data_IF_939582573968
#
_entry.id   IF_939582573968
#
_cell.length_a   1.000
_cell.length_b   1.000
_cell.length_c   1.000
_cell.angle_alpha   90.00
_cell.angle_beta   90.00
_cell.angle_gamma   90.00
#
_symmetry.space_group_name_H-M   'P 1'
#
loop_
_entity.id
_entity.type
_entity.pdbx_description
1 polymer ?
#
# COMPACT_ATOMS: atom_id res chain seq x y z
N UNK A 1 -7.05 -10.50 18.86
CA UNK A 1 -7.90 -11.10 17.87
C UNK A 1 -6.45 -11.91 16.69
N UNK A 2 -6.12 -12.80 16.43
CA UNK A 2 -5.29 -12.97 14.93
C UNK A 2 -6.41 -12.34 13.92
N UNK A 3 -5.74 -11.49 12.61
CA UNK A 3 -6.21 -11.08 11.47
C UNK A 3 -6.73 -12.11 10.73
N UNK A 4 -7.90 -11.87 10.07
CA UNK A 4 -8.32 -13.30 9.68
C UNK A 4 -7.82 -13.05 8.00
N UNK A 5 -8.42 -14.04 7.34
CA UNK A 5 -8.02 -14.15 5.56
C UNK A 5 -9.15 -13.22 5.42
N UNK A 6 -9.91 -12.91 5.13
CA UNK A 6 -10.93 -12.09 4.91
C UNK A 6 -10.52 -10.93 5.37
N UNK A 7 -10.46 -10.16 6.61
CA UNK A 7 -9.58 -8.70 6.52
C UNK A 7 -8.33 -8.52 5.85
N UNK A 8 -7.55 -9.55 5.81
CA UNK A 8 -6.18 -9.29 5.04
C UNK A 8 -6.91 -9.26 3.26
N UNK A 9 -7.63 -9.85 3.22
CA UNK A 9 -8.19 -9.98 1.44
C UNK A 9 -8.82 -8.08 1.00
N UNK A 10 -9.78 -7.96 2.62
CA UNK A 10 -10.26 -6.87 2.04
C UNK A 10 -9.48 -5.77 2.21
N UNK A 11 -8.28 -5.50 3.18
CA UNK A 11 -6.98 -4.69 3.21
C UNK A 11 -5.94 -4.65 1.80
N UNK A 12 -5.94 -5.89 1.23
CA UNK A 12 -5.22 -5.66 -0.15
C UNK A 12 -6.08 -5.13 -0.95
N UNK A 13 -7.47 -6.03 -1.23
CA UNK A 13 -8.40 -5.11 -2.17
C UNK A 13 -8.48 -3.73 -2.36
N UNK A 14 -8.52 -2.90 -1.32
CA UNK A 14 -8.51 -1.44 -0.77
C UNK A 14 -7.33 -0.92 -1.11
N UNK A 15 -6.24 -1.48 -0.70
CA UNK A 15 -4.65 -0.84 -0.59
C UNK A 15 -4.06 -1.11 -2.13
N UNK A 16 -4.39 -1.99 -2.65
CA UNK A 16 -3.77 -2.67 -4.01
C UNK A 16 -4.05 -2.08 -5.18
N UNK A 17 -5.54 -1.25 -4.91
CA UNK A 17 -6.28 -0.75 -5.88
C UNK A 17 -5.49 0.89 -6.25
N UNK A 18 -4.32 1.21 -5.15
CA UNK A 18 -3.77 2.68 -5.11
C UNK A 18 -3.16 2.32 -6.71
N UNK A 19 -2.08 1.21 -6.88
CA UNK A 19 -0.72 0.79 -7.49
C UNK A 19 -1.24 0.29 -8.97
N UNK A 20 -2.34 -0.42 -8.98
CA UNK A 20 -2.84 -1.38 -9.94
C UNK A 20 -4.64 -1.12 -10.35
N UNK A 21 -4.72 -1.02 -11.63
CA UNK A 21 -6.08 -1.46 -11.82
C UNK A 21 -5.82 -3.07 -11.94
N UNK A 22 -7.21 -3.45 -11.62
CA UNK A 22 -7.23 -5.65 -11.81
C UNK A 22 -7.28 -5.65 -10.85
N UNK A 23 -7.02 -7.18 -10.76
CA UNK A 23 -6.58 -8.18 -9.32
C UNK A 23 -5.62 -7.96 -9.07
N UNK A 24 -4.80 -6.91 -8.13
CA UNK A 24 -3.66 -6.87 -6.82
C UNK A 24 -3.12 -8.47 -7.03
N UNK A 25 -3.67 -9.56 -6.64
CA UNK A 25 -2.45 -10.26 -6.44
C UNK A 25 -1.80 -10.95 -8.00
N UNK A 26 -2.39 -10.55 -9.04
CA UNK A 26 -1.76 -11.21 -10.09
C UNK A 26 -0.75 -10.04 -11.28
N UNK A 27 -1.00 -8.53 -10.29
CA UNK A 27 -1.05 -7.45 -11.06
C UNK A 27 0.98 -7.67 -11.18
N UNK A 28 1.61 -7.16 -12.35
CA UNK A 28 2.87 -7.65 -13.03
C UNK A 28 2.99 -5.75 -13.78
N UNK A 29 4.48 -5.60 -13.23
CA UNK A 29 4.62 -4.07 -13.64
C UNK A 29 6.69 -4.57 -14.46
N UNK A 30 6.85 -3.54 -15.03
CA UNK A 30 8.68 -3.95 -15.59
C UNK A 30 9.23 -3.08 -15.07
N UNK A 31 10.68 -2.62 -15.20
CA UNK A 31 12.33 -2.29 -14.47
C UNK A 31 11.74 -0.56 -14.34
N UNK A 32 10.87 0.05 -14.48
CA UNK A 32 10.59 1.38 -14.28
C UNK A 32 10.73 2.45 -13.63
N UNK A 33 11.64 1.19 -12.35
CA UNK A 33 12.08 2.05 -10.73
C UNK A 33 13.28 0.86 -10.83
N UNK A 34 14.15 0.59 -11.52
CA UNK A 34 15.40 -0.33 -11.47
C UNK A 34 15.53 -1.42 -10.96
N UNK A 35 13.76 -2.07 -10.23
CA UNK A 35 13.88 -3.17 -9.74
C UNK A 35 13.51 -4.76 -10.41
N UNK A 36 13.64 -4.65 -11.69
CA UNK A 36 13.76 -5.47 -12.66
C UNK A 36 12.31 -5.69 -12.93
N UNK A 37 11.40 -6.74 -12.00
CA UNK A 37 10.34 -7.09 -12.08
C UNK A 37 8.73 -6.70 -10.86
N UNK A 38 8.68 -6.25 -10.89
CA UNK A 38 7.66 -5.97 -9.75
C UNK A 38 6.35 -6.60 -9.98
N UNK A 39 5.91 -7.84 -8.94
CA UNK A 39 4.81 -8.64 -8.83
C UNK A 39 3.90 -8.66 -7.84
N UNK A 40 2.64 -9.25 -7.82
CA UNK A 40 1.72 -8.99 -6.74
C UNK A 40 1.13 -8.27 -6.05
N UNK A 41 0.65 -8.55 -4.91
CA UNK A 41 -0.26 -7.51 -3.90
C UNK A 41 1.04 -6.55 -3.51
N UNK A 42 1.94 -6.54 -2.76
CA UNK A 42 2.80 -6.30 -2.33
C UNK A 42 4.29 -5.86 -3.55
N UNK A 43 4.18 -5.96 -4.34
CA UNK A 43 4.87 -5.26 -5.78
C UNK A 43 6.44 -6.18 -5.28
N UNK A 44 6.53 -7.50 -4.82
CA UNK A 44 7.42 -8.56 -4.92
C UNK A 44 8.67 -8.21 -5.94
N UNK A 45 9.61 -8.25 -6.18
CA UNK A 45 10.79 -7.94 -6.98
C UNK A 45 12.03 -8.50 -6.53
N UNK A 46 12.67 -8.87 -8.15
CA UNK A 46 14.44 -9.42 -8.15
C UNK A 46 15.02 -8.03 -7.34
N UNK A 47 14.66 -6.99 -7.80
CA UNK A 47 15.72 -6.04 -6.95
C UNK A 47 16.47 -5.80 -5.75
N UNK A 48 15.45 -5.79 -4.70
CA UNK A 48 14.98 -6.17 -3.35
C UNK A 48 15.29 -7.33 -2.74
N UNK A 49 15.51 -8.78 -3.74
CA UNK A 49 15.15 -10.27 -3.57
C UNK A 49 13.93 -10.74 -2.76
N UNK A 50 12.62 -9.57 -2.65
CA UNK A 50 11.78 -10.10 -2.35
C UNK A 50 10.97 -11.56 -2.89
N UNK A 51 10.84 -11.33 -4.36
CA UNK A 51 10.33 -12.47 -5.35
C UNK A 51 10.57 -13.63 -4.92
N UNK A 52 12.33 -13.41 -4.96
CA UNK A 52 12.91 -14.72 -4.47
C UNK A 52 12.11 -16.04 -3.49
N UNK A 53 12.18 -15.71 -2.88
CA UNK A 53 11.87 -16.51 -1.68
C UNK A 53 10.31 -17.27 -1.89
N UNK A 54 9.70 -16.17 -2.23
CA UNK A 54 7.99 -16.56 -2.55
C UNK A 54 7.95 -17.30 -3.98
N UNK A 55 8.68 -17.14 -4.78
CA UNK A 55 8.55 -18.37 -5.78
C UNK A 55 9.49 -19.77 -5.26
N UNK A 56 10.68 -19.40 -5.00
CA UNK A 56 11.04 -20.69 -4.21
C UNK A 56 10.19 -21.66 -3.77
N UNK A 57 9.79 -20.95 -2.66
CA UNK A 57 8.46 -22.10 -1.85
C UNK A 57 7.38 -22.57 -2.86
N UNK A 58 6.98 -21.96 -3.70
CA UNK A 58 5.81 -22.36 -4.53
C UNK A 58 6.43 -23.52 -5.32
N UNK A 59 7.67 -23.36 -5.37
CA UNK A 59 8.72 -24.59 -6.23
C UNK A 59 8.59 -24.73 -8.26
N UNK A 60 9.61 -25.39 -8.10
CA UNK A 60 9.95 -25.41 -9.85
C UNK A 60 8.60 -25.92 -10.76
N UNK A 61 8.30 -26.99 -10.22
CA UNK A 61 6.96 -27.37 -11.09
C UNK A 61 5.98 -26.35 -11.23
N UNK A 62 5.87 -25.76 -10.19
CA UNK A 62 4.58 -24.43 -10.17
C UNK A 62 4.83 -23.40 -10.79
N UNK A 63 5.77 -22.93 -10.84
CA UNK A 63 6.59 -21.85 -12.18
C UNK A 63 6.63 -22.37 -13.81
N UNK A 64 7.18 -24.23 -13.83
CA UNK A 64 7.25 -24.12 -15.14
C UNK A 64 6.12 -24.65 -15.75
N UNK A 65 4.93 -24.52 -14.98
CA UNK A 65 3.43 -24.87 -15.72
C UNK A 65 2.84 -23.60 -15.60
N UNK A 66 3.15 -22.66 -15.03
CA UNK A 66 2.03 -21.47 -15.13
C UNK A 66 3.07 -20.53 -16.29
N UNK A 67 4.41 -20.74 -16.21
CA UNK A 67 4.95 -19.89 -17.04
C UNK A 67 5.92 -20.81 -18.12
N UNK A 68 5.34 -21.40 -19.08
CA UNK A 68 6.09 -22.22 -20.02
C UNK A 68 7.15 -21.70 -21.07
N UNK A 69 7.50 -20.47 -20.98
CA UNK A 69 8.46 -20.10 -22.04
C UNK A 69 9.70 -19.18 -20.84
N UNK A 70 9.01 -18.22 -20.25
CA UNK A 70 10.05 -17.62 -19.31
C UNK A 70 10.79 -18.70 -17.88
N UNK A 71 9.60 -19.88 -17.98
CA UNK A 71 9.78 -20.37 -16.12
C UNK A 71 11.05 -20.88 -15.95
N UNK A 72 11.80 -21.47 -16.88
CA UNK A 72 12.93 -21.97 -17.14
C UNK A 72 14.21 -20.66 -15.99
N UNK A 73 14.38 -19.76 -17.16
CA UNK A 73 15.08 -18.62 -16.82
C UNK A 73 14.47 -17.80 -15.50
N UNK A 74 13.30 -17.71 -15.04
CA UNK A 74 12.74 -17.37 -13.64
C UNK A 74 13.13 -18.23 -12.77
N UNK A 75 13.01 -19.38 -12.52
CA UNK A 75 14.04 -20.31 -11.79
C UNK A 75 15.13 -20.27 -11.52
N UNK A 76 16.04 -19.51 -12.55
CA UNK A 76 17.34 -19.13 -12.68
C UNK A 76 17.50 -18.13 -11.74
N UNK A 77 16.38 -17.18 -12.37
CA UNK A 77 16.81 -15.82 -11.90
C UNK A 77 16.57 -15.84 -10.16
N UNK A 78 15.49 -16.80 -9.84
CA UNK A 78 15.38 -16.53 -8.05
C UNK A 78 16.16 -17.35 -7.64
N UNK A 79 17.08 -18.28 -7.92
CA UNK A 79 18.06 -19.47 -7.38
C UNK A 79 19.65 -18.33 -7.26
N UNK A 80 19.41 -17.54 -8.29
CA UNK A 80 21.18 -16.44 -8.81
C UNK A 80 21.06 -15.37 -7.30
N UNK A 81 21.79 -14.83 -7.63
CA UNK A 81 22.05 -13.14 -6.52
C UNK A 81 21.33 -12.24 -7.75
N UNK A 82 20.89 -11.34 -6.68
CA UNK A 82 20.17 -9.94 -7.12
C UNK A 82 20.89 -9.66 -8.72
N UNK A 83 22.01 -9.40 -8.94
CA UNK A 83 22.30 -8.89 -10.05
C UNK A 83 22.30 -9.99 -11.57
N UNK A 84 22.69 -10.98 -10.71
CA UNK A 84 22.08 -11.68 -12.29
C UNK A 84 21.09 -11.86 -12.67
N UNK A 85 20.20 -12.11 -11.49
CA UNK A 85 18.39 -12.39 -11.48
C UNK A 85 18.14 -11.16 -12.36
N UNK A 86 18.74 -9.87 -11.75
CA UNK A 86 18.06 -8.77 -12.69
C UNK A 86 18.39 -8.62 -13.97
N UNK A 87 19.48 -9.42 -13.92
CA UNK A 87 20.13 -9.38 -15.75
C UNK A 87 19.03 -10.38 -16.47
N UNK A 88 18.95 -11.36 -15.47
CA UNK A 88 17.66 -12.37 -16.23
C UNK A 88 16.29 -11.05 -16.73
N UNK A 89 15.50 -10.88 -15.76
CA UNK A 89 14.41 -10.80 -15.91
C UNK A 89 14.28 -9.05 -16.86
N UNK A 90 15.48 -8.13 -16.88
CA UNK A 90 15.52 -7.26 -18.00
C UNK A 90 15.69 -7.69 -19.46
N UNK A 91 15.90 -9.31 -19.81
CA UNK A 91 15.82 -9.74 -21.21
C UNK A 91 14.60 -9.60 -21.67
N UNK A 92 13.50 -9.70 -20.42
CA UNK A 92 12.08 -9.79 -21.24
C UNK A 92 11.40 -8.84 -21.28
N UNK A 93 11.94 -7.23 -21.60
CA UNK A 93 11.51 -6.10 -21.57
C UNK A 93 12.32 -5.37 -22.73
N UNK A 94 11.35 -4.34 -23.17
CA UNK A 94 11.79 -3.21 -23.75
C UNK A 94 11.63 -2.19 -23.60
N UNK A 95 12.67 -1.29 -22.99
CA UNK A 95 12.09 0.15 -22.63
C UNK A 95 12.01 0.12 -21.05
N UNK A 96 12.14 -0.43 -20.17
CA UNK A 96 11.51 -1.02 -18.90
C UNK A 96 10.08 -1.50 -18.89
N UNK A 97 9.75 -1.74 -20.06
CA UNK A 97 8.34 -2.40 -20.33
C UNK A 97 7.70 -4.00 -20.40
N UNK A 98 7.37 -4.84 -19.56
CA UNK A 98 7.58 -6.29 -19.88
C UNK A 98 6.75 -6.20 -21.28
N UNK A 99 7.79 -7.43 -22.12
CA UNK A 99 6.99 -8.09 -23.18
C UNK A 99 5.98 -9.05 -22.91
N UNK A 100 4.87 -8.96 -24.38
CA UNK A 100 3.72 -9.64 -24.00
C UNK A 100 3.45 -10.87 -23.33
N UNK A 101 4.27 -12.01 -23.37
CA UNK A 101 4.44 -13.15 -23.16
C UNK A 101 4.81 -13.20 -22.15
N UNK A 102 6.34 -12.89 -21.45
CA UNK A 102 6.54 -12.36 -19.93
C UNK A 102 5.60 -11.68 -19.14
N UNK A 103 4.94 -10.64 -19.55
CA UNK A 103 3.58 -10.43 -18.72
C UNK A 103 2.75 -11.24 -18.11
N UNK A 104 1.89 -11.66 -19.62
CA UNK A 104 0.68 -12.82 -19.35
C UNK A 104 1.52 -14.20 -18.40
N UNK A 105 2.85 -14.97 -18.68
CA UNK A 105 2.94 -15.81 -18.31
C UNK A 105 3.67 -15.20 -16.38
N UNK A 106 3.80 -14.37 -15.73
CA UNK A 106 4.29 -13.71 -14.65
C UNK A 106 2.68 -13.29 -14.08
N UNK A 107 1.51 -13.08 -15.11
CA UNK A 107 0.23 -12.31 -14.37
C UNK A 107 -0.14 -13.82 -13.74
N UNK A 108 0.05 -15.29 -14.87
CA UNK A 108 -0.73 -16.37 -14.32
C UNK A 108 -0.03 -17.03 -13.40
N UNK A 109 1.04 -17.28 -13.12
CA UNK A 109 1.76 -17.09 -12.01
C UNK A 109 1.77 -16.65 -10.86
N UNK A 110 1.69 -15.44 -11.02
CA UNK A 110 1.64 -15.14 -9.91
C UNK A 110 -0.21 -14.85 -9.15
N UNK A 111 -1.14 -15.33 -10.11
CA UNK A 111 -2.48 -15.77 -9.93
C UNK A 111 -2.63 -17.12 -9.35
N UNK A 112 -1.65 -18.10 -9.74
CA UNK A 112 -1.50 -19.25 -9.15
C UNK A 112 -2.06 -19.89 -7.79
N UNK A 113 -2.87 -20.66 -7.53
CA UNK A 113 -3.00 -21.09 -5.91
C UNK A 113 -1.79 -21.35 -4.83
N UNK A 114 -0.97 -21.86 -5.51
CA UNK A 114 0.02 -22.27 -4.50
C UNK A 114 0.71 -20.83 -4.52
N UNK A 115 1.20 -19.73 -5.86
CA UNK A 115 2.21 -18.59 -5.62
C UNK A 115 0.96 -17.22 -4.65
N UNK A 116 -0.46 -17.71 -4.74
CA UNK A 116 -1.28 -17.01 -3.57
C UNK A 116 -0.94 -17.25 -2.51
N UNK A 117 -0.73 -18.43 -2.26
CA UNK A 117 -1.18 -18.75 -0.67
C UNK A 117 0.65 -18.17 -0.09
N UNK A 118 1.46 -18.50 -0.56
CA UNK A 118 2.96 -17.79 -0.57
C UNK A 118 2.97 -15.98 -0.33
N UNK A 119 2.31 -15.64 -1.21
CA UNK A 119 1.74 -14.21 -0.96
C UNK A 119 1.04 -13.91 0.36
N UNK A 120 0.65 -15.21 0.79
CA UNK A 120 -0.62 -14.58 1.93
C UNK A 120 0.05 -14.73 3.07
N UNK A 121 1.15 -16.05 2.95
CA UNK A 121 1.37 -15.94 3.94
C UNK A 121 2.30 -15.19 4.57
N UNK A 122 3.24 -14.65 3.29
CA UNK A 122 3.78 -13.29 3.53
C UNK A 122 3.10 -11.88 4.49
N UNK A 123 2.15 -11.22 3.54
CA UNK A 123 1.02 -10.73 3.69
C UNK A 123 0.22 -11.18 5.64
N UNK A 124 0.42 -11.84 5.84
CA UNK A 124 0.04 -12.24 7.26
C UNK A 124 0.79 -12.02 8.54
N UNK A 125 2.18 -11.43 7.40
CA UNK A 125 3.36 -11.08 8.91
C UNK A 125 3.16 -9.22 8.48
N UNK A 126 2.77 -8.54 7.40
CA UNK A 126 2.55 -7.14 7.40
C UNK A 126 1.07 -7.28 8.01
N UNK A 127 -0.09 -7.90 7.98
CA UNK A 127 -0.99 -7.77 8.66
C UNK A 127 -1.11 -7.73 10.07
N UNK A 128 -0.19 -8.92 10.78
CA UNK A 128 -0.23 -8.57 12.03
C UNK A 128 0.40 -7.53 12.53
N UNK A 129 1.13 -6.96 12.10
CA UNK A 129 2.11 -5.89 12.40
C UNK A 129 0.84 -5.15 12.73
N UNK A 130 0.29 -4.36 11.36
CA UNK A 130 -0.73 -3.45 11.25
C UNK A 130 -1.99 -3.59 12.52
N UNK A 131 -2.21 -5.13 12.65
CA UNK A 131 -3.63 -5.43 13.31
C UNK A 131 -2.77 -4.83 14.87
N UNK A 132 -1.58 -5.40 15.51
CA UNK A 132 -1.36 -4.84 16.22
C UNK A 132 -0.72 -3.30 16.92
N UNK A 133 -0.90 -2.11 15.89
CA UNK A 133 -0.73 -1.02 15.62
C UNK A 133 -2.34 -0.34 15.60
N UNK A 134 -3.08 -1.26 14.96
CA UNK A 134 -4.50 -0.51 15.25
C UNK A 134 -5.09 -0.99 16.60
N UNK A 135 -4.79 -2.49 17.28
CA UNK A 135 -5.06 -2.96 18.67
C UNK A 135 -4.37 -1.89 19.67
N UNK A 136 -3.35 -1.32 19.48
CA UNK A 136 -2.61 -0.31 20.42
C UNK A 136 -3.40 1.34 20.46
N UNK A 137 -3.66 1.30 19.16
CA UNK A 137 -4.21 2.41 18.82
C UNK A 137 -6.01 2.58 19.29
N UNK A 138 -6.79 1.63 19.33
CA UNK A 138 -7.62 1.30 19.57
C UNK A 138 -8.16 1.32 21.11
N UNK A 139 -6.87 0.92 21.96
CA UNK A 139 -6.79 0.78 23.59
C UNK A 139 -6.45 2.13 23.88
N UNK A 140 -5.50 3.03 23.06
CA UNK A 140 -5.41 4.69 24.12
C UNK A 140 -6.28 5.34 23.47
N UNK A 141 -7.38 4.85 22.30
CA UNK A 141 -8.70 5.68 22.17
C UNK A 141 -9.43 4.96 22.99
N UNK A 142 -9.27 4.45 24.09
CA UNK A 142 -10.78 3.55 24.82
C UNK A 142 -11.43 2.65 24.60
N UNK A 143 -11.29 2.54 23.55
CA UNK A 143 -11.88 1.44 22.52
C UNK A 143 -11.35 0.00 23.19
N UNK A 144 -12.35 -1.19 23.06
CA UNK A 144 -11.95 -2.52 23.36
C UNK A 144 -11.32 -3.21 22.44
N UNK A 145 -12.01 -2.99 20.93
CA UNK A 145 -11.27 -3.76 19.73
C UNK A 145 -10.81 -2.86 18.86
N UNK A 146 -10.31 -2.70 17.56
CA UNK A 146 -9.90 -1.41 17.10
C UNK A 146 -10.92 -2.38 15.85
N UNK A 147 -11.47 -1.15 14.79
CA UNK A 147 -12.30 -1.68 13.59
C UNK A 147 -11.83 -1.59 12.61
N UNK A 148 -12.30 -2.45 11.62
CA UNK A 148 -12.04 -2.71 10.44
C UNK A 148 -10.97 -1.87 9.66
N UNK A 149 -11.61 -0.45 9.27
CA UNK A 149 -10.99 0.60 8.69
C UNK A 149 -9.67 0.54 9.30
N UNK A 150 -9.26 0.70 10.81
CA UNK A 150 -8.30 1.07 11.32
C UNK A 150 -7.07 -0.19 10.96
N UNK A 151 -7.16 -1.34 10.79
CA UNK A 151 -6.70 -2.28 10.53
C UNK A 151 -6.51 -1.94 9.04
N UNK A 152 -7.32 -1.89 7.94
CA UNK A 152 -6.86 -1.47 6.72
C UNK A 152 -5.76 -0.45 6.50
N UNK A 153 -5.91 1.13 7.30
CA UNK A 153 -5.27 2.01 7.37
C UNK A 153 -4.07 1.62 7.74
N UNK A 154 -3.47 1.19 9.15
CA UNK A 154 -2.49 0.69 9.41
C UNK A 154 -1.93 -0.65 8.72
N UNK A 155 -2.82 -1.08 7.68
CA UNK A 155 -2.43 -2.56 6.96
C UNK A 155 -1.15 -1.37 5.51
N UNK A 156 -2.41 -0.20 5.07
CA UNK A 156 -1.38 0.69 4.14
C UNK A 156 -0.15 1.56 4.78
N UNK A 157 -0.05 1.77 6.17
CA UNK A 157 0.89 2.88 6.88
C UNK A 157 2.17 1.57 6.85
N UNK A 158 2.09 0.62 7.34
CA UNK A 158 3.15 -0.71 7.43
C UNK A 158 3.57 -1.02 6.08
N UNK A 159 2.99 -1.30 5.11
CA UNK A 159 3.21 -1.37 3.58
C UNK A 159 4.08 -0.34 2.92
N UNK A 160 3.59 1.03 2.89
CA UNK A 160 4.15 1.92 2.21
C UNK A 160 5.03 2.99 3.44
N UNK A 161 4.96 2.74 4.45
CA UNK A 161 5.70 3.99 5.48
C UNK A 161 6.41 3.23 6.23
N UNK A 162 6.78 1.99 6.66
CA UNK A 162 6.86 0.71 7.49
C UNK A 162 6.53 1.44 9.48
N UNK A 163 5.78 2.35 9.90
CA UNK A 163 5.73 2.83 11.12
C UNK A 163 5.24 4.18 11.28
N UNK A 164 4.53 4.59 12.17
CA UNK A 164 4.41 5.85 12.84
C UNK A 164 5.18 7.02 13.06
N UNK A 165 6.25 6.32 13.42
CA UNK A 165 7.83 7.74 13.19
C UNK A 165 7.81 7.88 14.66
N UNK A 166 7.06 6.96 15.74
CA UNK A 166 7.35 7.71 17.09
C UNK A 166 5.72 8.47 17.21
N UNK A 167 4.65 8.95 16.17
CA UNK A 167 3.71 8.95 16.89
C UNK A 167 3.29 8.24 17.31
N UNK A 168 2.30 8.78 18.69
CA UNK A 168 1.29 8.10 19.10
C UNK A 168 -0.51 8.52 18.67
N UNK A 169 -1.35 7.78 19.39
CA UNK A 169 -2.38 8.34 20.17
C UNK A 169 -2.96 10.09 20.50
N UNK A 170 -1.86 10.16 21.70
CA UNK A 170 -1.62 11.44 22.25
C UNK A 170 -1.52 12.81 22.10
N UNK A 171 -0.64 12.82 20.55
CA UNK A 171 -0.13 13.60 19.78
C UNK A 171 -1.45 13.85 18.84
N UNK A 172 -2.57 13.26 18.33
CA UNK A 172 -3.57 13.29 17.67
C UNK A 172 -4.44 13.75 18.69
N UNK A 173 -4.96 13.52 19.69
CA UNK A 173 -5.19 14.43 20.81
C UNK A 173 -5.36 15.90 21.02
N UNK A 174 -3.90 15.91 21.51
CA UNK A 174 -3.10 17.14 21.02
C UNK A 174 -3.11 17.80 20.32
N UNK A 175 -3.09 17.79 19.12
CA UNK A 175 -3.22 18.25 17.96
C UNK A 175 -4.41 18.80 17.92
N UNK A 176 -5.42 18.10 18.00
CA UNK A 176 -7.11 18.58 17.43
C UNK A 176 -7.26 19.60 18.72
N UNK A 177 -7.11 19.29 19.94
CA UNK A 177 -7.50 20.30 21.22
C UNK A 177 -6.98 21.68 20.89
N UNK A 178 -5.17 21.42 20.75
CA UNK A 178 -5.03 23.02 20.17
C UNK A 178 -5.16 23.91 18.76
N UNK A 179 -6.02 22.83 18.32
CA UNK A 179 -6.76 23.63 16.79
C UNK A 179 -7.47 24.82 16.77
N UNK A 180 -7.44 24.89 18.03
CA UNK A 180 -9.05 26.10 18.44
C UNK A 180 -7.90 27.53 18.16
N UNK A 181 -9.36 28.64 17.50
CA UNK A 181 -10.58 28.33 17.64
C UNK A 181 -10.87 27.83 16.58
N UNK A 182 -10.45 27.44 15.48
CA UNK A 182 -10.86 26.63 14.51
C UNK A 182 -10.80 25.10 14.82
N UNK A 183 -10.78 24.65 13.69
CA UNK A 183 -11.10 22.90 13.51
C UNK A 183 -9.91 22.19 12.99
N UNK A 184 -9.51 21.22 13.84
CA UNK A 184 -8.47 20.22 13.08
C UNK A 184 -8.32 20.13 11.84
N UNK A 185 -9.37 19.24 10.83
CA UNK A 185 -9.67 19.47 9.89
C UNK A 185 -9.69 20.70 9.09
N UNK A 186 -9.93 21.43 9.11
CA UNK A 186 -9.69 22.75 8.67
C UNK A 186 -8.28 23.18 8.36
N UNK A 187 -7.64 22.81 9.43
CA UNK A 187 -5.77 23.06 9.56
C UNK A 187 -5.38 21.95 8.50
N UNK A 188 -6.02 20.91 8.27
CA UNK A 188 -5.43 20.03 7.83
C UNK A 188 -5.82 20.31 6.37
N UNK A 189 -6.93 20.63 5.91
CA UNK A 189 -7.37 21.26 4.55
C UNK A 189 -6.30 22.27 3.82
N UNK A 190 -6.75 23.25 5.33
CA UNK A 190 -5.59 24.64 4.40
C UNK A 190 -4.27 24.44 4.23
N UNK A 191 -3.54 23.34 5.06
CA UNK A 191 -1.83 22.75 4.37
C UNK A 191 -2.20 22.27 3.05
N UNK A 192 -3.14 21.25 2.67
CA UNK A 192 -3.36 20.70 1.46
C UNK A 192 -4.14 21.42 0.54
N UNK A 193 -4.93 22.74 0.95
CA UNK A 193 -4.52 24.16 0.05
C UNK A 193 -3.16 24.70 -0.58
N UNK A 194 -3.00 24.93 0.66
CA UNK A 194 -1.46 25.42 0.51
C UNK A 194 -0.04 24.39 0.18
N UNK A 195 -0.46 23.49 -0.17
CA UNK A 195 0.38 22.47 -1.03
C UNK A 195 1.93 22.61 -2.40
N UNK A 196 2.48 22.72 -1.36
CA UNK A 196 3.78 23.29 -2.69
C UNK A 196 4.10 22.81 -4.09
N UNK A 197 3.96 23.04 -5.62
CA UNK A 197 4.80 22.22 -6.45
C UNK A 197 5.58 21.29 -6.91
N UNK A 198 6.45 21.06 -5.66
CA UNK A 198 7.22 20.00 -5.35
C UNK A 198 6.88 18.90 -4.95
N UNK A 199 5.55 19.12 -4.33
CA UNK A 199 4.89 17.51 -3.76
C UNK A 199 4.19 16.82 -4.73
N UNK A 200 4.65 15.77 -4.74
CA UNK A 200 3.93 14.38 -5.64
C UNK A 200 2.40 14.66 -5.56
N UNK A 201 1.37 14.37 -6.04
CA UNK A 201 0.07 14.60 -5.84
C UNK A 201 -1.00 15.70 -5.28
N UNK A 202 0.47 16.93 -5.80
CA UNK A 202 -0.38 18.23 -5.38
C UNK A 202 -1.71 18.88 -5.89
N UNK A 203 -2.17 18.26 -7.03
CA UNK A 203 -3.36 18.06 -7.88
C UNK A 203 -4.57 17.85 -6.97
N UNK A 204 -4.04 16.25 -6.29
CA UNK A 204 -5.16 15.64 -5.75
C UNK A 204 -5.29 15.88 -4.25
N UNK A 205 -4.05 16.93 -3.33
CA UNK A 205 -4.68 17.41 -2.47
C UNK A 205 -5.51 18.43 -2.36
N UNK A 206 -5.53 19.59 -3.75
CA UNK A 206 -6.04 20.64 -3.73
C UNK A 206 -7.67 19.80 -3.96
N UNK A 207 -7.54 18.80 -4.33
CA UNK A 207 -9.46 18.38 -5.02
C UNK A 207 -9.65 17.76 -3.73
N UNK A 208 -8.74 17.16 -2.56
CA UNK A 208 -9.03 16.52 -1.37
C UNK A 208 -9.65 17.46 -0.04
N UNK A 209 -8.98 18.89 -0.23
CA UNK A 209 -9.31 19.60 0.63
C UNK A 209 -10.26 20.11 0.20
N UNK A 210 -11.14 20.05 -0.73
CA UNK A 210 -12.19 20.84 -0.91
C UNK A 210 -13.72 19.64 -0.78
N UNK A 211 -13.21 18.34 -1.33
CA UNK A 211 -13.87 16.96 -0.90
C UNK A 211 -13.89 16.69 0.60
N UNK A 212 -13.28 17.40 2.04
CA UNK A 212 -13.15 16.35 2.95
C UNK A 212 -13.27 17.88 3.70
N UNK A 213 -13.09 19.19 3.45
CA UNK A 213 -13.14 20.25 4.56
C UNK A 213 -14.81 20.31 4.77
N UNK A 214 -14.95 20.37 6.08
CA UNK A 214 -16.60 20.33 6.77
C UNK A 214 -16.98 18.83 7.03
N UNK A 215 -16.38 18.03 6.02
CA UNK A 215 -17.57 16.57 6.15
C UNK A 215 -16.72 15.22 6.47
N UNK A 216 -15.39 15.84 7.33
CA UNK A 216 -15.08 14.69 8.14
C UNK A 216 -15.59 14.54 9.50
N UNK A 217 -16.48 13.34 9.40
CA UNK A 217 -17.18 12.88 10.71
C UNK A 217 -16.40 12.75 11.97
N UNK A 218 -17.10 12.93 13.42
CA UNK A 218 -15.99 12.82 14.36
C UNK A 218 -15.79 11.09 14.73
N UNK A 219 -16.49 10.87 14.36
CA UNK A 219 -15.78 9.13 13.97
C UNK A 219 -14.48 9.08 13.58
N UNK A 220 -14.48 9.45 12.49
CA UNK A 220 -13.29 9.30 11.52
C UNK A 220 -12.11 10.56 11.79
N UNK A 221 -11.80 11.29 12.57
CA UNK A 221 -11.56 12.91 12.75
C UNK A 221 -10.07 12.31 13.09
N UNK A 222 -9.92 11.79 14.39
CA UNK A 222 -8.79 11.29 14.89
C UNK A 222 -7.53 10.39 13.49
N UNK A 223 -8.35 9.37 13.01
CA UNK A 223 -7.88 8.69 11.91
C UNK A 223 -7.28 9.67 10.71
N UNK A 224 -7.93 10.60 10.64
CA UNK A 224 -7.59 11.55 9.12
C UNK A 224 -6.18 12.65 9.85
N UNK A 225 -6.52 13.27 10.84
CA UNK A 225 -5.18 13.93 12.02
C UNK A 225 -4.11 13.04 11.93
N UNK A 226 -4.56 11.60 12.33
CA UNK A 226 -2.90 10.61 12.13
C UNK A 226 -2.87 10.93 10.70
N UNK A 227 -3.24 10.79 9.62
CA UNK A 227 -2.70 10.92 8.07
C UNK A 227 -1.74 12.20 8.05
N UNK A 228 -2.31 13.29 8.72
CA UNK A 228 -2.02 14.43 8.01
C UNK A 228 -0.38 14.50 9.08
N UNK A 229 -0.63 13.98 10.28
CA UNK A 229 0.44 13.92 11.80
C UNK A 229 1.81 13.03 10.71
N UNK A 230 1.44 11.99 10.33
CA UNK A 230 2.46 11.08 9.76
C UNK A 230 2.66 11.44 8.17
N UNK A 231 1.56 11.95 7.84
CA UNK A 231 1.98 12.59 6.12
C UNK A 231 3.39 13.82 6.53
N UNK A 232 2.90 14.04 7.05
CA UNK A 232 4.34 15.61 7.78
C UNK A 232 5.70 14.88 7.91
N UNK A 233 5.77 13.72 8.21
CA UNK A 233 6.98 13.04 8.72
C UNK A 233 7.30 12.31 7.54
N UNK A 234 6.49 12.77 6.51
CA UNK A 234 7.40 12.28 5.16
C UNK A 234 8.68 12.95 4.20
N UNK A 235 9.38 12.58 3.47
CA UNK A 235 10.12 13.27 2.89
C UNK A 235 9.34 14.27 2.06
N UNK A 236 9.96 15.39 2.27
CA UNK A 236 9.06 17.04 1.41
C UNK A 236 8.31 16.77 0.45
N UNK A 237 8.92 15.84 -0.54
CA UNK A 237 8.17 15.89 -2.08
C UNK A 237 7.36 14.84 -1.54
N UNK A 238 7.37 13.58 -0.67
CA UNK A 238 6.60 12.89 -0.59
C UNK A 238 4.42 13.18 0.49
N UNK A 239 4.78 14.10 0.83
CA UNK A 239 3.78 14.49 2.01
C UNK A 239 2.45 14.62 1.48
N UNK A 240 2.16 15.32 0.21
CA UNK A 240 1.25 15.12 -0.45
C UNK A 240 0.68 13.60 -0.82
N UNK A 241 1.27 12.99 -1.27
CA UNK A 241 0.87 11.71 -2.01
C UNK A 241 0.42 10.66 -0.41
N UNK A 242 1.26 11.09 0.57
CA UNK A 242 1.25 9.93 1.43
C UNK A 242 -0.38 10.66 2.33
N UNK A 243 -0.40 11.58 2.40
CA UNK A 243 -2.10 12.58 2.88
C UNK A 243 -2.97 12.22 2.56
N UNK A 244 -2.69 12.50 0.97
CA UNK A 244 -4.14 11.57 -0.35
C UNK A 244 -4.26 10.29 0.38
N UNK A 245 -3.38 9.17 0.02
CA UNK A 245 -4.00 7.89 0.28
C UNK A 245 -4.56 7.63 1.71
N UNK A 246 -3.94 7.82 2.88
CA UNK A 246 -3.76 8.11 4.10
C UNK A 246 -5.32 8.39 4.87
N UNK A 247 -5.56 10.05 4.23
CA UNK A 247 -7.15 10.80 4.58
C UNK A 247 -8.02 10.10 3.40
N UNK A 248 -7.88 9.76 2.75
CA UNK A 248 -8.94 8.47 1.94
C UNK A 248 -9.50 7.37 2.05
N UNK A 249 -8.57 6.97 3.26
CA UNK A 249 -8.25 5.58 4.35
C UNK A 249 -9.40 6.21 5.20
N UNK A 250 -8.93 7.03 5.99
CA UNK A 250 -9.52 7.77 7.22
C UNK A 250 -11.08 8.38 6.83
N UNK A 251 -11.23 8.91 5.57
CA UNK A 251 -12.32 9.76 4.97
C UNK A 251 -13.39 9.05 4.11
N UNK A 252 -12.71 7.60 3.74
CA UNK A 252 -13.59 6.56 3.09
C UNK A 252 -13.80 7.19 1.28
N UNK A 253 -13.47 8.28 1.28
CA UNK A 253 -13.19 8.61 -0.19
C UNK A 253 -12.02 9.57 -0.48
N UNK A 254 -11.84 9.67 -1.79
CA UNK A 254 -10.75 10.54 -1.95
C UNK A 254 -9.79 10.68 -3.30
N UNK A 255 -9.53 12.02 -3.64
CA UNK A 255 -8.57 11.15 -4.93
C UNK A 255 -7.10 11.15 -4.58
N UNK A 256 -6.46 10.31 -5.52
CA UNK A 256 -5.07 9.32 -5.25
C UNK A 256 -5.05 9.28 -6.65
N UNK A 257 -3.64 9.64 -7.08
CA UNK A 257 -3.09 9.41 -8.32
C UNK A 257 -3.95 10.14 -9.76
N UNK A 258 -4.43 10.90 -9.65
CA UNK A 258 -5.71 11.46 -10.14
C UNK A 258 -6.97 10.75 -10.45
N UNK A 259 -7.27 9.82 -9.97
CA UNK A 259 -8.33 9.19 -9.50
C UNK A 259 -9.24 9.30 -8.24
N UNK A 260 -10.48 9.83 -8.10
CA UNK A 260 -11.54 9.28 -7.17
C UNK A 260 -11.46 7.62 -6.93
N UNK A 261 -11.35 7.57 -5.68
CA UNK A 261 -11.66 6.93 -4.98
C UNK A 261 -12.73 6.69 -3.97
N UNK A 262 -13.81 5.58 -3.84
CA UNK A 262 -14.58 5.43 -2.72
C UNK A 262 -14.83 4.54 -2.44
N UNK A 263 -15.05 4.38 -1.28
CA UNK A 263 -14.84 3.44 0.21
C UNK A 263 -15.46 3.00 1.04
N UNK A 264 -16.79 3.69 0.80
CA UNK A 264 -17.94 3.66 1.32
C UNK A 264 -18.54 2.49 1.39
N UNK A 265 -18.91 1.90 2.45
CA UNK A 265 -19.53 0.29 2.92
C UNK A 265 -18.67 -0.94 2.22
N UNK A 266 -16.97 -0.31 2.29
CA UNK A 266 -16.26 -1.47 2.21
C UNK A 266 -15.27 -1.63 3.33
N UNK A 267 -15.80 -0.85 4.60
CA UNK A 267 -15.32 -0.75 5.98
C UNK A 267 -16.55 -0.91 6.59
#
# INVERSE_FOLDING_TARGET
MAVTDDEINKAVAVTGRFENAGDPWSGVTGDFDGMGISCGVLQWNIGSASLQPLLLAAGKPVILRAAPTIGAQLWQACNAGVAQGLAIVRQWQTNAQLKAVPRKELANLMGSPEVKAQQLTRIRTVAGKADALAATWAQAAGRPARSLQELIWFFDLVTQNGSLKGLDHDDVVQFIKTSTPGRADDVVCDWLLAAPAAWWGRVDCIKNAGLWRDKVAPADLELFVLSYLRASLSTAKARGVVMNRKGALAFRKGWINGQLFDFTGQF
#
